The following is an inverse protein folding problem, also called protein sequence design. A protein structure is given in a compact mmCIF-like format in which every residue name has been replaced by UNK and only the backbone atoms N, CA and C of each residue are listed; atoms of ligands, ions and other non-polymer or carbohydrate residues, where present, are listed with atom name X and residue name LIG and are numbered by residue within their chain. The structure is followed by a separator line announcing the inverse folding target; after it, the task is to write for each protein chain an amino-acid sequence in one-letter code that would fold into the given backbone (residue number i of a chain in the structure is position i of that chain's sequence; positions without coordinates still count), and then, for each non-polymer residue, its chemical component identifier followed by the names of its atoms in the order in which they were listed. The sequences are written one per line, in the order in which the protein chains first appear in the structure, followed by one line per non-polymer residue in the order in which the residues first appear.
data_IF_090361979942
#
_entry.id   IF_090361979942
#
_cell.length_a   1.000
_cell.length_b   1.000
_cell.length_c   1.000
_cell.angle_alpha   90.00
_cell.angle_beta   90.00
_cell.angle_gamma   90.00
#
_symmetry.space_group_name_H-M   'P 1'
#
loop_
_entity.id
_entity.type
_entity.pdbx_description
1 polymer ?
#
# COMPACT_ATOMS: atom_id res chain seq x y z
N UNK A 1 -13.62 8.68 -3.87
CA UNK A 1 -14.76 7.99 -3.64
C UNK A 1 -14.49 6.62 -4.06
N UNK A 2 -14.95 6.33 -5.63
CA UNK A 2 -15.11 4.73 -6.24
C UNK A 2 -13.51 4.00 -5.68
N UNK A 3 -12.71 4.47 -5.76
CA UNK A 3 -11.46 3.79 -5.13
C UNK A 3 -11.58 2.89 -3.98
N UNK A 4 -11.85 3.91 -2.85
CA UNK A 4 -11.82 3.94 -1.25
C UNK A 4 -12.96 2.55 -1.43
N UNK A 5 -14.08 2.73 -1.77
CA UNK A 5 -15.14 1.52 -2.20
C UNK A 5 -14.19 0.08 -2.32
N UNK A 6 -13.82 0.27 -4.11
CA UNK A 6 -13.52 -0.49 -4.94
C UNK A 6 -12.53 -1.66 -3.58
N UNK A 7 -11.42 -0.99 -2.81
CA UNK A 7 -10.56 -0.99 -1.91
C UNK A 7 -11.30 -1.63 -0.67
N UNK A 8 -12.07 -0.95 0.05
CA UNK A 8 -12.96 -1.67 0.66
C UNK A 8 -13.51 -2.94 0.48
N UNK A 9 -14.84 -2.98 -0.37
CA UNK A 9 -15.39 -3.69 -0.95
C UNK A 9 -14.35 -5.27 -1.35
N UNK A 10 -13.33 -5.00 -2.05
CA UNK A 10 -11.85 -6.24 -2.24
C UNK A 10 -11.49 -6.17 -0.45
N UNK A 11 -10.86 -5.54 0.33
CA UNK A 11 -10.31 -5.96 1.29
C UNK A 11 -11.29 -6.86 2.14
N UNK A 12 -12.45 -6.27 2.22
CA UNK A 12 -13.94 -7.56 2.44
C UNK A 12 -14.34 -8.52 1.94
N UNK A 13 -14.26 -9.19 0.69
CA UNK A 13 -13.60 -9.93 0.02
C UNK A 13 -12.50 -10.69 0.22
N UNK A 14 -11.58 -10.50 -0.16
CA UNK A 14 -9.89 -10.82 0.14
C UNK A 14 -10.01 -12.12 1.90
N UNK A 15 -10.22 -10.89 2.64
CA UNK A 15 -10.52 -11.60 4.23
C UNK A 15 -11.36 -12.74 4.17
N UNK A 16 -12.14 -12.62 3.53
CA UNK A 16 -13.42 -13.47 3.50
C UNK A 16 -12.82 -14.87 2.48
N UNK A 17 -12.38 -14.39 1.34
CA UNK A 17 -11.42 -15.76 0.66
C UNK A 17 -10.44 -16.74 1.85
N UNK A 18 -9.57 -15.34 2.78
CA UNK A 18 -8.53 -16.24 3.36
C UNK A 18 -9.08 -16.88 4.19
N UNK A 19 -10.00 -17.00 5.37
CA UNK A 19 -11.36 -17.31 6.26
C UNK A 19 -11.77 -18.53 5.60
N UNK A 20 -12.28 -18.86 4.58
CA UNK A 20 -13.05 -19.90 3.47
C UNK A 20 -11.56 -20.75 3.03
N UNK A 21 -10.36 -20.35 2.91
CA UNK A 21 -9.07 -21.03 1.88
C UNK A 21 -8.37 -22.04 3.81
N UNK A 22 -8.86 -21.18 5.27
CA UNK A 22 -8.06 -22.01 5.99
C UNK A 22 -9.24 -23.35 6.52
N UNK A 23 -10.60 -23.51 6.13
CA UNK A 23 -11.35 -24.49 6.25
C UNK A 23 -11.61 -25.64 5.09
N UNK A 24 -11.15 -25.27 4.20
CA UNK A 24 -11.47 -26.17 3.21
C UNK A 24 -10.24 -27.62 2.88
N UNK A 25 -11.13 -28.88 3.01
CA UNK A 25 -10.06 -30.17 2.70
C UNK A 25 -9.81 -30.73 1.28
N UNK A 26 -10.60 -29.98 0.71
CA UNK A 26 -11.08 -30.02 -0.82
C UNK A 26 -9.91 -29.45 -1.77
N UNK A 27 -9.00 -29.85 -2.15
CA UNK A 27 -8.10 -29.39 -3.40
C UNK A 27 -8.42 -28.54 -4.35
N UNK A 28 -9.89 -28.93 -4.96
CA UNK A 28 -10.56 -28.04 -6.15
C UNK A 28 -10.67 -27.09 -5.77
N UNK A 29 -11.36 -26.98 -4.45
CA UNK A 29 -12.29 -25.78 -3.60
C UNK A 29 -10.80 -24.68 -3.41
N UNK A 30 -9.58 -25.47 -2.87
CA UNK A 30 -8.62 -24.28 -2.19
C UNK A 30 -7.83 -23.72 -3.24
N UNK A 31 -7.81 -24.33 -5.11
CA UNK A 31 -7.00 -23.88 -5.88
C UNK A 31 -8.63 -22.84 -6.76
N UNK A 32 -10.11 -22.88 -6.87
CA UNK A 32 -10.89 -21.86 -6.75
C UNK A 32 -9.97 -20.86 -5.81
N UNK A 33 -10.10 -20.56 -4.67
CA UNK A 33 -10.03 -19.60 -3.42
C UNK A 33 -8.77 -19.42 -3.94
N UNK A 34 -7.68 -19.70 -3.81
CA UNK A 34 -6.99 -18.95 -4.61
C UNK A 34 -6.68 -18.50 -6.10
N UNK A 35 -7.25 -18.92 -7.13
CA UNK A 35 -7.62 -18.01 -8.37
C UNK A 35 -8.50 -16.84 -8.17
N UNK A 36 -9.37 -16.86 -6.95
CA UNK A 36 -10.50 -15.79 -6.74
C UNK A 36 -9.23 -14.78 -6.15
N UNK A 37 -8.68 -15.20 -5.26
CA UNK A 37 -8.02 -13.96 -5.08
C UNK A 37 -6.75 -13.64 -5.35
N UNK A 38 -5.88 -14.19 -6.22
CA UNK A 38 -5.37 -13.91 -7.61
C UNK A 38 -6.05 -13.03 -8.47
N UNK A 39 -7.20 -12.84 -9.15
CA UNK A 39 -7.75 -12.01 -9.94
C UNK A 39 -8.42 -10.52 -8.89
N UNK A 40 -8.57 -10.80 -7.20
CA UNK A 40 -9.08 -9.65 -7.01
C UNK A 40 -7.90 -8.58 -6.65
N UNK A 41 -6.48 -9.32 -6.33
CA UNK A 41 -5.80 -8.56 -6.65
C UNK A 41 -5.30 -7.81 -7.39
N UNK A 42 -5.38 -8.68 -8.49
CA UNK A 42 -4.87 -8.00 -9.76
C UNK A 42 -5.69 -6.56 -10.26
N UNK A 43 -6.96 -7.13 -10.07
CA UNK A 43 -8.33 -5.75 -10.11
C UNK A 43 -7.56 -4.61 -9.29
N UNK A 44 -7.49 -4.95 -8.00
CA UNK A 44 -6.90 -3.86 -7.48
C UNK A 44 -6.11 -3.41 -8.08
N UNK A 45 -4.68 -4.05 -8.49
CA UNK A 45 -3.78 -3.15 -8.97
C UNK A 45 -3.91 -2.33 -10.57
N UNK A 46 -4.87 -2.98 -11.42
CA UNK A 46 -5.54 -2.65 -12.59
C UNK A 46 -5.94 -0.79 -11.87
N UNK A 47 -7.01 -1.24 -10.71
CA UNK A 47 -7.14 0.50 -10.31
C UNK A 47 -6.46 1.23 -9.89
N UNK A 48 -5.28 0.64 -9.57
CA UNK A 48 -3.58 1.52 -9.36
C UNK A 48 -3.50 2.65 -10.84
N UNK A 49 -3.57 1.72 -11.61
CA UNK A 49 -2.61 1.98 -12.76
C UNK A 49 -4.02 3.37 -13.67
N UNK A 50 -5.10 3.04 -13.69
CA UNK A 50 -6.36 4.17 -14.22
C UNK A 50 -5.60 5.39 -13.56
N UNK A 51 -5.69 5.80 -12.19
CA UNK A 51 -5.25 6.82 -11.28
C UNK A 51 -3.83 7.26 -11.62
N UNK A 52 -3.22 6.65 -12.14
CA UNK A 52 -1.74 7.21 -12.90
C UNK A 52 -1.98 7.85 -14.26
N UNK A 53 -2.84 7.62 -14.73
CA UNK A 53 -3.32 8.80 -16.10
C UNK A 53 -4.31 9.40 -15.72
N UNK A 54 -5.09 9.73 -14.31
CA UNK A 54 -6.21 10.66 -13.95
C UNK A 54 -4.75 11.48 -13.44
N UNK A 55 -3.89 11.07 -12.51
CA UNK A 55 -3.08 12.46 -11.67
C UNK A 55 -2.05 13.12 -12.85
N UNK A 56 -1.71 12.56 -13.61
CA UNK A 56 -1.20 13.03 -14.92
C UNK A 56 -1.93 14.60 -15.76
N UNK A 57 -3.26 14.28 -15.62
CA UNK A 57 -4.45 15.21 -15.96
C UNK A 57 -4.79 16.13 -15.29
N UNK A 58 -4.57 16.12 -13.73
CA UNK A 58 -5.29 17.10 -12.62
C UNK A 58 -3.39 17.83 -12.07
N UNK A 59 -3.84 18.71 -12.30
CA UNK A 59 -2.79 20.18 -11.34
C UNK A 59 -3.05 19.82 -9.75
N UNK A 60 -2.19 18.66 -9.36
CA UNK A 60 -2.35 18.29 -7.81
C UNK A 60 -1.70 19.24 -7.01
N UNK A 61 -2.68 20.25 -6.18
CA UNK A 61 -2.17 21.22 -4.39
C UNK A 61 -0.87 20.55 -3.88
N UNK A 62 -0.13 21.45 -4.01
CA UNK A 62 1.20 20.84 -3.14
C UNK A 62 1.37 21.56 -1.84
N UNK A 63 0.98 20.78 -0.88
CA UNK A 63 0.84 21.34 0.56
C UNK A 63 2.06 20.87 1.21
N UNK A 64 1.84 21.62 2.55
CA UNK A 64 2.67 20.60 3.58
C UNK A 64 1.79 19.65 4.67
N UNK A 65 3.19 18.28 4.38
CA UNK A 65 2.49 17.21 4.61
C UNK A 65 3.24 16.79 6.08
N UNK A 66 2.51 16.78 7.20
CA UNK A 66 3.31 15.75 8.14
C UNK A 66 4.04 13.97 7.63
N UNK A 67 5.14 14.19 7.63
CA UNK A 67 6.09 13.03 6.96
C UNK A 67 6.10 11.53 8.14
N UNK A 68 6.11 12.06 9.25
CA UNK A 68 6.28 11.34 10.24
C UNK A 68 5.16 10.64 10.41
N UNK A 69 3.90 11.11 10.31
CA UNK A 69 2.50 10.74 10.47
C UNK A 69 2.07 9.63 9.68
N UNK A 70 2.74 9.91 8.03
CA UNK A 70 2.34 9.49 6.66
C UNK A 70 3.35 8.23 7.30
N UNK A 71 4.32 7.95 7.44
CA UNK A 71 5.13 7.08 7.43
C UNK A 71 4.83 6.05 8.52
N UNK A 72 4.49 6.61 9.78
CA UNK A 72 3.82 5.73 11.29
C UNK A 72 2.70 4.82 10.47
N UNK A 73 1.62 5.90 10.05
CA UNK A 73 -0.02 4.75 9.11
C UNK A 73 0.40 4.16 8.51
N UNK A 74 1.34 4.30 7.49
CA UNK A 74 1.81 3.11 6.46
C UNK A 74 2.39 2.32 6.97
N UNK A 75 3.35 2.40 8.13
CA UNK A 75 4.01 1.19 8.10
C UNK A 75 3.44 0.46 9.24
N UNK A 76 2.62 0.92 10.03
CA UNK A 76 1.95 0.33 11.10
C UNK A 76 0.70 -0.68 10.53
N UNK A 77 0.42 -0.13 9.44
CA UNK A 77 -0.76 -0.83 8.61
C UNK A 77 -0.40 -2.33 7.98
N UNK A 78 1.00 -2.20 7.27
CA UNK A 78 1.95 -3.17 6.82
C UNK A 78 2.15 -4.05 8.00
N UNK A 79 3.13 -3.50 8.93
CA UNK A 79 3.33 -4.53 10.25
C UNK A 79 1.97 -5.44 10.98
N UNK A 80 0.87 -4.87 11.00
CA UNK A 80 -0.21 -5.73 10.99
C UNK A 80 -0.75 -6.72 9.90
N UNK A 81 -0.65 -6.58 8.73
CA UNK A 81 -0.65 -7.10 7.97
C UNK A 81 0.51 -8.52 7.15
N UNK A 82 1.59 -7.68 7.48
CA UNK A 82 3.03 -8.95 7.50
C UNK A 82 3.61 -9.11 8.99
N UNK A 83 3.20 -9.81 9.93
CA UNK A 83 4.18 -9.93 11.53
C UNK A 83 5.70 -10.60 11.03
N UNK A 84 5.67 -11.14 9.98
CA UNK A 84 6.67 -11.25 9.80
C UNK A 84 8.10 -10.80 8.88
N UNK A 85 7.26 -9.67 8.37
CA UNK A 85 8.38 -8.64 7.67
C UNK A 85 9.27 -7.94 8.58
N UNK A 86 10.34 -6.93 8.51
CA UNK A 86 10.62 -6.59 9.38
C UNK A 86 10.67 -5.42 8.58
N UNK A 87 10.11 -4.01 9.46
CA UNK A 87 9.83 -2.80 8.49
C UNK A 87 10.37 -1.56 10.01
N UNK A 88 11.71 -0.82 9.36
CA UNK A 88 12.08 0.31 9.68
C UNK A 88 11.87 1.31 9.23
N UNK A 89 11.67 2.48 9.96
CA UNK A 89 11.46 4.01 9.58
C UNK A 89 12.27 4.90 10.61
N UNK A 90 12.79 5.50 9.46
CA UNK A 90 13.60 6.69 10.54
C UNK A 90 13.15 8.13 9.98
N UNK A 91 12.57 8.66 10.68
CA UNK A 91 11.81 10.17 10.12
C UNK A 91 12.08 10.86 11.51
N UNK A 92 13.14 11.94 11.12
CA UNK A 92 13.12 12.99 12.31
C UNK A 92 11.59 14.13 12.71
N UNK A 93 11.68 13.47 13.98
CA UNK A 93 10.00 14.48 14.45
C UNK A 93 10.20 16.22 14.35
N UNK A 94 9.15 16.17 13.31
CA UNK A 94 8.10 17.22 12.73
C UNK A 94 8.81 17.54 11.54
N UNK A 95 9.49 16.25 10.94
CA UNK A 95 9.82 16.42 9.38
C UNK A 95 8.26 17.02 8.53
N UNK A 96 8.72 18.09 8.30
CA UNK A 96 7.52 18.27 7.45
C UNK A 96 7.73 18.78 5.64
N UNK A 97 6.76 18.11 4.67
CA UNK A 97 7.12 17.58 3.42
C UNK A 97 6.35 18.63 2.46
N UNK A 98 6.49 18.87 1.07
CA UNK A 98 5.45 19.55 0.20
C UNK A 98 5.23 18.57 -0.88
N UNK A 99 4.16 17.93 -0.50
CA UNK A 99 3.75 17.30 -1.71
C UNK A 99 2.17 17.40 -1.81
N UNK A 100 1.96 16.56 -2.57
CA UNK A 100 0.62 16.68 -2.70
C UNK A 100 -0.40 15.15 -2.32
N UNK A 101 -1.22 14.96 -2.06
CA UNK A 101 -2.33 13.89 -1.53
C UNK A 101 -1.86 12.93 -1.87
N UNK A 102 -1.13 12.33 -2.59
CA UNK A 102 -0.61 11.00 -3.19
C UNK A 102 0.33 10.61 -2.22
N UNK A 103 1.38 11.31 -1.59
CA UNK A 103 2.41 10.82 -0.99
C UNK A 103 1.80 9.28 0.08
N UNK A 104 1.17 9.43 0.64
CA UNK A 104 0.65 8.67 0.96
C UNK A 104 0.82 6.69 0.99
N UNK A 105 0.24 6.89 -0.79
CA UNK A 105 -0.34 6.10 -1.42
C UNK A 105 1.00 5.90 -2.34
N UNK A 106 1.81 6.29 -2.60
CA UNK A 106 3.15 6.55 -3.09
C UNK A 106 3.69 5.71 -1.84
N UNK A 107 3.93 5.99 -1.28
CA UNK A 107 4.48 5.42 0.45
C UNK A 107 4.25 3.95 0.22
N UNK A 108 2.82 3.50 0.34
CA UNK A 108 2.12 2.37 0.77
C UNK A 108 2.68 1.60 -0.77
N UNK A 109 2.64 1.69 -1.65
CA UNK A 109 2.88 1.31 -3.02
C UNK A 109 4.52 0.63 -2.67
N UNK A 110 5.30 1.30 -2.47
CA UNK A 110 6.93 1.43 -2.12
C UNK A 110 6.94 0.24 -1.37
N UNK A 111 6.74 0.15 0.27
CA UNK A 111 6.24 -0.63 1.30
C UNK A 111 5.97 -2.11 0.37
N UNK A 112 4.52 -2.14 -0.01
CA UNK A 112 3.83 -3.38 -0.53
C UNK A 112 5.00 -3.82 -1.28
N UNK A 113 5.72 -2.96 -2.34
CA UNK A 113 6.43 -3.70 -3.17
C UNK A 113 7.84 -4.30 -2.30
N UNK A 114 8.26 -3.76 -1.57
CA UNK A 114 9.42 -4.10 -0.57
C UNK A 114 8.99 -5.64 0.03
N UNK A 115 8.08 -5.78 0.78
CA UNK A 115 7.96 -6.88 1.32
C UNK A 115 7.81 -7.73 -0.23
N UNK A 116 6.99 -7.88 -0.91
CA UNK A 116 6.52 -8.21 -2.05
C UNK A 116 7.64 -9.41 -2.58
N UNK A 117 8.59 -8.09 -2.82
CA UNK A 117 9.80 -8.31 -3.70
C UNK A 117 11.11 -8.33 -3.27
N UNK A 118 11.20 -7.62 -2.07
CA UNK A 118 12.50 -7.73 -1.50
C UNK A 118 12.32 -8.99 -0.33
N UNK A 119 14.03 -8.79 0.29
CA UNK A 119 14.57 -10.05 1.10
C UNK A 119 13.82 -9.45 2.74
N UNK A 120 12.29 -9.50 2.93
CA UNK A 120 11.62 -8.93 3.58
C UNK A 120 12.16 -7.86 4.39
N UNK A 121 13.15 -7.30 4.66
CA UNK A 121 13.41 -5.57 4.63
C UNK A 121 13.13 -4.36 3.75
N UNK A 122 12.67 -3.01 4.75
CA UNK A 122 12.36 -2.12 4.05
C UNK A 122 12.66 -1.37 5.23
N UNK A 123 13.56 -0.42 4.54
CA UNK A 123 14.26 1.10 5.54
C UNK A 123 13.33 2.09 4.45
N UNK A 124 13.37 3.12 5.38
CA UNK A 124 12.82 4.26 5.14
C UNK A 124 13.21 5.51 5.62
N UNK A 125 14.19 5.85 4.78
CA UNK A 125 15.35 7.12 5.50
C UNK A 125 14.44 8.68 4.82
N UNK A 126 14.61 9.71 5.24
CA UNK A 126 14.98 10.98 5.05
C UNK A 126 16.46 11.33 4.63
N UNK A 127 16.44 11.66 3.36
CA UNK A 127 16.97 12.50 2.95
C UNK A 127 17.09 14.08 2.25
N UNK A 128 17.27 15.19 3.38
CA UNK A 128 17.44 16.38 2.44
C UNK A 128 18.12 16.33 1.50
N UNK A 129 17.81 16.36 0.44
CA UNK A 129 18.49 17.59 -0.68
C UNK A 129 18.02 18.73 -0.78
N UNK A 130 19.18 19.91 -0.52
CA UNK A 130 19.01 21.60 -0.49
C UNK A 130 19.14 21.49 -2.23
N UNK A 131 17.96 21.57 -2.48
CA UNK A 131 17.62 21.95 -3.97
C UNK A 131 17.90 23.61 -4.04
N UNK A 132 18.65 24.20 -4.80
CA UNK A 132 19.41 25.23 -4.93
C UNK A 132 18.14 25.53 -5.59
N UNK A 133 17.20 26.40 -6.05
CA UNK A 133 17.01 27.26 -7.04
C UNK A 133 17.39 28.24 -7.70
#
# INVERSE_FOLDING_TARGET
MLRHNLRNDMNVILGYLDELAADLDDPDHREAVRLCRERGEHLVEQGKKVRGIERVLTESEVRPLDLGAIVDEVIDDYREAHPEATITASVPAGTTVRADESLPEALSELVGNAIRHGDGAVEVVDERTVGTV
#
